data_IF_936071473692
#
_entry.id   IF_936071473692
#
_cell.length_a   1.000
_cell.length_b   1.000
_cell.length_c   1.000
_cell.angle_alpha   90.00
_cell.angle_beta   90.00
_cell.angle_gamma   90.00
#
_symmetry.space_group_name_H-M   'P 1'
#
loop_
_entity.id
_entity.type
_entity.pdbx_description
1 polymer ?
#
# COMPACT_ATOMS: atom_id res chain seq x y z
N UNK A 1 45.79 -5.24 -0.60
CA UNK A 1 46.78 -5.90 -0.14
C UNK A 1 45.21 -6.52 0.90
N UNK A 2 45.37 -7.61 1.03
CA UNK A 2 44.25 -8.64 2.03
C UNK A 2 44.14 -8.25 3.91
N UNK A 3 45.61 -7.35 3.96
CA UNK A 3 45.92 -7.44 5.91
C UNK A 3 45.63 -5.62 6.24
N UNK A 4 44.97 -5.82 7.26
CA UNK A 4 44.52 -5.05 7.86
C UNK A 4 44.16 -4.55 9.48
N UNK A 5 45.26 -3.38 9.53
CA UNK A 5 45.47 -3.12 10.89
C UNK A 5 44.32 -2.76 11.51
N UNK A 6 43.50 -4.03 12.63
CA UNK A 6 42.48 -3.26 13.00
C UNK A 6 42.71 -2.69 14.78
N UNK A 7 41.64 -1.54 15.38
CA UNK A 7 42.06 -1.10 16.43
C UNK A 7 40.47 -1.25 16.82
N UNK A 8 40.61 -1.57 18.57
CA UNK A 8 39.07 -1.46 19.20
C UNK A 8 39.33 -0.87 20.89
N UNK A 9 38.77 -0.32 21.46
CA UNK A 9 38.35 0.06 23.23
C UNK A 9 39.23 -1.57 23.76
N UNK A 10 40.08 -1.52 24.33
CA UNK A 10 39.99 -2.98 25.38
C UNK A 10 39.13 -2.98 26.42
N UNK A 11 38.71 -3.83 26.85
CA UNK A 11 37.41 -4.05 28.09
C UNK A 11 38.03 -3.55 29.06
N UNK A 12 37.00 -2.95 30.04
CA UNK A 12 37.53 -2.28 30.81
C UNK A 12 36.51 -3.37 32.66
N UNK A 13 37.09 -3.44 33.10
CA UNK A 13 36.90 -4.46 33.97
C UNK A 13 36.48 -4.03 35.35
N UNK A 14 35.34 -4.55 36.09
CA UNK A 14 34.67 -3.68 37.06
C UNK A 14 34.79 -4.69 38.67
N UNK A 15 35.70 -4.29 39.32
CA UNK A 15 35.60 -5.26 40.52
C UNK A 15 36.31 -4.68 41.78
N UNK A 16 36.30 -5.07 43.01
CA UNK A 16 36.19 -4.76 43.96
C UNK A 16 37.80 -4.93 44.11
N UNK A 17 38.39 -5.40 43.53
CA UNK A 17 39.55 -6.01 43.65
C UNK A 17 40.30 -5.39 42.77
N UNK A 18 42.05 -5.86 42.98
CA UNK A 18 42.96 -5.53 41.73
C UNK A 18 43.16 -6.46 40.57
N UNK A 19 43.38 -6.60 40.08
CA UNK A 19 43.28 -7.30 38.40
C UNK A 19 44.97 -7.43 38.02
N UNK A 20 45.57 -8.76 38.28
CA UNK A 20 47.10 -8.77 38.29
C UNK A 20 47.48 -8.86 36.76
N UNK A 21 46.82 -9.75 35.91
CA UNK A 21 46.83 -10.12 34.66
C UNK A 21 45.33 -10.31 34.02
N UNK A 22 46.03 -9.38 32.53
CA UNK A 22 44.70 -9.89 31.97
C UNK A 22 45.64 -10.25 30.23
N UNK A 23 44.95 -11.39 29.69
CA UNK A 23 45.62 -12.38 28.89
C UNK A 23 44.65 -11.83 27.87
N UNK A 24 45.00 -11.97 26.29
CA UNK A 24 44.05 -12.01 24.85
C UNK A 24 45.12 -13.07 23.91
N UNK A 25 43.92 -14.00 22.84
CA UNK A 25 44.16 -14.15 22.23
C UNK A 25 44.99 -13.59 20.81
N UNK A 26 44.13 -11.74 20.37
CA UNK A 26 44.17 -11.19 20.11
C UNK A 26 44.11 -9.47 20.36
N UNK A 27 45.46 -8.91 20.26
CA UNK A 27 44.59 -7.21 20.57
C UNK A 27 44.75 -6.28 19.71
N UNK A 28 44.09 -5.35 20.29
CA UNK A 28 44.03 -3.63 19.33
C UNK A 28 45.06 -3.50 18.75
N UNK A 29 45.52 -2.92 17.65
CA UNK A 29 46.58 -2.56 16.57
C UNK A 29 47.03 -3.91 16.05
N UNK A 30 46.34 -5.17 16.37
CA UNK A 30 46.65 -6.80 15.40
C UNK A 30 46.53 -6.43 14.38
N UNK A 31 47.54 -7.17 12.87
CA UNK A 31 47.11 -7.37 11.98
C UNK A 31 46.38 -8.65 11.02
N UNK A 32 45.05 -8.11 11.24
CA UNK A 32 44.30 -9.03 10.46
C UNK A 32 43.79 -9.30 9.08
N UNK A 33 43.69 -10.67 8.49
CA UNK A 33 43.50 -10.80 7.03
C UNK A 33 41.85 -11.26 7.08
N UNK A 34 41.40 -10.88 5.93
CA UNK A 34 39.94 -11.33 5.76
C UNK A 34 39.05 -12.44 6.08
N UNK A 35 38.29 -12.39 7.04
CA UNK A 35 37.22 -13.94 7.68
C UNK A 35 36.69 -12.71 9.14
N UNK A 36 36.59 -14.03 9.98
CA UNK A 36 35.90 -14.00 11.21
C UNK A 36 36.95 -14.00 12.52
N UNK A 37 36.92 -13.90 13.56
CA UNK A 37 37.85 -13.72 14.62
C UNK A 37 36.74 -13.74 15.66
N UNK A 38 37.32 -15.09 16.55
CA UNK A 38 36.67 -14.51 17.82
C UNK A 38 37.38 -14.25 18.95
N UNK A 39 37.36 -12.95 19.50
CA UNK A 39 38.78 -12.56 20.02
C UNK A 39 37.45 -12.73 21.41
N UNK A 40 38.95 -13.28 22.52
CA UNK A 40 38.44 -13.60 24.05
C UNK A 40 39.91 -13.01 25.19
N UNK A 41 39.17 -11.79 26.11
CA UNK A 41 39.94 -11.77 26.90
C UNK A 41 39.78 -12.06 28.38
N UNK A 42 40.90 -12.99 29.06
CA UNK A 42 40.41 -13.07 30.29
C UNK A 42 42.14 -12.39 31.54
N UNK A 43 40.66 -11.48 32.32
CA UNK A 43 41.63 -11.00 33.42
C UNK A 43 41.66 -12.19 34.84
N UNK A 44 42.53 -12.53 35.27
CA UNK A 44 42.45 -12.85 36.83
C UNK A 44 43.22 -11.71 38.15
N UNK A 45 42.17 -11.88 38.96
CA UNK A 45 42.47 -10.95 40.36
C UNK A 45 43.26 -11.62 41.20
N UNK A 46 44.32 -10.84 42.33
CA UNK A 46 44.91 -11.21 43.22
C UNK A 46 44.32 -12.63 44.04
N UNK A 47 43.09 -12.79 43.99
CA UNK A 47 42.29 -14.01 44.69
C UNK A 47 42.47 -15.39 43.62
N UNK A 48 42.96 -15.29 43.03
CA UNK A 48 42.99 -15.89 41.56
C UNK A 48 41.25 -16.56 40.67
N UNK A 49 41.10 -15.49 40.98
CA UNK A 49 39.64 -15.45 40.26
C UNK A 49 39.71 -14.99 38.73
N UNK A 50 39.18 -16.15 38.15
CA UNK A 50 39.30 -15.29 36.40
C UNK A 50 37.59 -15.20 35.91
N UNK A 51 38.07 -13.46 35.13
CA UNK A 51 37.09 -12.79 34.13
C UNK A 51 37.09 -13.76 32.77
N UNK A 52 36.22 -13.77 32.13
CA UNK A 52 36.08 -13.57 30.63
C UNK A 52 35.42 -12.35 29.92
N UNK A 53 35.69 -11.73 28.67
CA UNK A 53 34.78 -10.82 28.11
C UNK A 53 35.15 -11.15 26.45
N UNK A 54 34.32 -11.20 25.55
CA UNK A 54 34.64 -12.06 24.13
C UNK A 54 33.75 -10.76 23.56
N UNK A 55 34.30 -11.01 22.13
CA UNK A 55 33.39 -10.20 20.63
C UNK A 55 33.75 -11.02 19.73
N UNK A 56 33.03 -10.74 18.70
CA UNK A 56 33.50 -11.59 17.39
C UNK A 56 33.67 -10.39 16.09
N UNK A 57 34.61 -10.34 15.40
CA UNK A 57 35.15 -9.48 14.52
C UNK A 57 35.22 -9.99 13.54
N UNK A 58 34.78 -9.18 12.45
CA UNK A 58 34.29 -9.39 11.15
C UNK A 58 35.18 -8.38 9.75
N UNK A 59 35.89 -9.27 9.30
CA UNK A 59 36.73 -8.36 8.53
C UNK A 59 36.34 -8.68 7.37
N UNK A 60 36.27 -7.67 6.13
CA UNK A 60 35.95 -7.95 4.94
C UNK A 60 36.17 -6.78 3.77
N UNK A 61 36.07 -7.36 3.19
CA UNK A 61 36.65 -5.96 1.78
C UNK A 61 35.25 -5.02 1.68
N UNK A 62 35.65 -3.42 1.99
CA UNK A 62 34.20 -2.93 1.87
C UNK A 62 33.97 -2.05 0.10
N UNK A 63 33.89 -3.30 -0.56
CA UNK A 63 34.01 -2.98 -2.22
C UNK A 63 32.67 -3.33 -2.13
N UNK A 64 31.46 -2.75 -1.93
CA UNK A 64 30.38 -2.63 -2.61
C UNK A 64 30.14 -1.31 -3.04
N UNK A 65 30.62 -1.46 -4.75
CA UNK A 65 30.67 0.08 -5.42
C UNK A 65 28.89 -0.06 -5.46
N UNK A 66 28.39 1.10 -5.15
CA UNK A 66 26.70 1.70 -5.68
C UNK A 66 26.95 1.12 -7.43
N UNK A 67 25.88 0.24 -7.82
CA UNK A 67 25.60 0.21 -8.80
C UNK A 67 24.82 1.43 -9.50
N UNK A 68 25.93 1.28 -10.63
CA UNK A 68 25.79 2.26 -11.57
C UNK A 68 24.36 2.34 -12.34
N UNK A 69 23.26 2.87 -11.61
CA UNK A 69 21.97 3.15 -11.65
C UNK A 69 22.09 4.77 -12.73
N UNK A 70 21.97 4.25 -13.80
CA UNK A 70 21.47 5.12 -14.67
C UNK A 70 20.15 5.84 -14.22
N UNK A 71 20.38 6.73 -13.55
CA UNK A 71 18.83 7.66 -12.81
C UNK A 71 18.71 8.71 -14.01
N UNK A 72 18.02 7.77 -15.02
CA UNK A 72 17.07 8.57 -16.44
C UNK A 72 16.26 9.11 -15.79
N UNK A 73 16.17 10.41 -15.60
CA UNK A 73 15.62 11.78 -15.49
C UNK A 73 14.48 11.81 -15.61
N UNK A 74 13.52 10.87 -16.37
CA UNK A 74 12.24 10.97 -16.02
C UNK A 74 11.34 9.52 -15.33
N UNK A 75 12.07 8.73 -14.39
CA UNK A 75 11.43 7.60 -13.71
C UNK A 75 11.42 8.12 -12.60
N UNK A 76 10.04 7.53 -12.17
CA UNK A 76 9.03 7.71 -10.76
C UNK A 76 9.56 7.31 -9.97
N UNK A 77 10.89 6.11 -9.66
CA UNK A 77 11.51 5.69 -9.02
C UNK A 77 12.94 6.56 -8.25
N UNK A 78 12.86 6.61 -7.04
CA UNK A 78 14.39 7.24 -7.10
C UNK A 78 14.90 5.70 -5.76
N UNK A 79 16.28 5.17 -6.67
CA UNK A 79 16.83 4.10 -5.41
C UNK A 79 17.55 5.41 -4.17
N UNK A 80 17.26 4.88 -3.22
CA UNK A 80 17.59 5.70 -1.71
C UNK A 80 18.80 4.77 -1.28
N UNK A 81 19.83 5.34 -1.15
CA UNK A 81 20.93 4.59 -0.70
C UNK A 81 21.30 5.05 0.93
N UNK A 82 20.32 4.00 2.15
CA UNK A 82 20.49 4.72 3.58
C UNK A 82 21.89 4.05 3.90
N UNK A 83 22.73 4.96 4.10
CA UNK A 83 24.01 4.24 5.26
C UNK A 83 23.58 4.58 6.64
N UNK A 84 23.06 3.36 6.85
CA UNK A 84 22.57 2.93 8.25
C UNK A 84 23.34 2.44 9.15
N UNK A 85 24.63 3.27 9.58
CA UNK A 85 25.49 2.98 10.61
C UNK A 85 24.58 1.76 11.74
N UNK A 86 25.57 0.83 11.78
CA UNK A 86 25.16 0.17 12.81
C UNK A 86 24.08 -0.81 12.98
N UNK A 87 23.69 -2.22 12.45
CA UNK A 87 23.45 -3.09 13.18
C UNK A 87 25.26 -3.98 13.23
N UNK A 88 25.17 -4.73 14.77
CA UNK A 88 26.89 -4.87 14.83
C UNK A 88 27.22 -5.82 14.11
N UNK A 89 27.11 -6.32 12.98
CA UNK A 89 27.87 -7.24 11.87
C UNK A 89 27.89 -7.16 10.70
N UNK A 90 27.78 -5.53 10.53
CA UNK A 90 28.42 -5.08 8.76
C UNK A 90 27.88 -4.02 8.57
N UNK A 91 28.52 -3.62 7.50
CA UNK A 91 27.69 -2.41 6.48
C UNK A 91 27.23 -3.27 5.68
N UNK A 92 25.49 -3.07 6.56
CA UNK A 92 24.49 -3.19 5.02
C UNK A 92 24.14 -2.41 4.25
N UNK A 93 24.70 -2.04 2.94
CA UNK A 93 23.97 -1.29 2.16
C UNK A 93 22.44 -1.95 1.74
N UNK A 94 21.66 -0.87 1.89
CA UNK A 94 19.86 -1.66 1.48
C UNK A 94 19.87 -0.44 0.64
N UNK A 95 19.16 -0.95 -0.90
CA UNK A 95 18.40 -0.16 -1.66
C UNK A 95 16.95 -0.23 -1.64
N UNK A 96 16.31 1.15 -1.54
CA UNK A 96 15.02 1.03 -1.65
C UNK A 96 14.29 1.53 -2.75
N UNK A 97 13.31 1.15 -3.35
CA UNK A 97 12.40 1.65 -4.66
C UNK A 97 11.49 2.87 -3.86
N UNK A 98 11.99 3.95 -4.11
CA UNK A 98 10.77 5.08 -3.63
C UNK A 98 10.14 5.17 -4.70
N UNK A 99 8.62 5.81 -4.48
CA UNK A 99 8.10 6.65 -5.48
C UNK A 99 7.44 7.34 -5.32
N UNK A 100 7.24 8.96 -5.99
CA UNK A 100 6.41 9.72 -5.90
C UNK A 100 4.87 9.45 -6.48
N UNK A 101 3.86 8.54 -5.70
CA UNK A 101 2.94 8.57 -5.62
C UNK A 101 2.49 8.03 -4.18
N UNK A 102 1.28 8.48 -3.88
CA UNK A 102 0.97 8.91 -2.03
C UNK A 102 0.56 7.86 -1.52
N UNK A 103 0.35 6.68 -2.99
CA UNK A 103 -0.48 5.02 -2.73
C UNK A 103 0.70 4.21 -2.88
N UNK A 104 1.97 4.35 -2.37
CA UNK A 104 3.35 3.65 -2.37
C UNK A 104 3.51 3.50 -1.08
N UNK A 105 3.21 2.02 -0.23
CA UNK A 105 3.20 1.86 1.27
C UNK A 105 4.79 2.29 2.00
N UNK A 106 4.65 3.19 2.35
CA UNK A 106 6.40 3.58 3.27
C UNK A 106 5.86 2.35 4.78
N UNK A 107 6.79 1.68 5.32
CA UNK A 107 8.47 2.19 5.01
C UNK A 107 8.69 1.37 3.57
N UNK A 108 9.67 1.98 3.02
CA UNK A 108 10.01 1.04 1.99
C UNK A 108 10.73 -0.29 2.05
N UNK A 109 10.39 -1.38 1.24
CA UNK A 109 11.32 -2.57 1.51
C UNK A 109 12.97 -2.70 1.01
N UNK A 110 13.27 -3.16 1.78
CA UNK A 110 14.88 -3.58 2.07
C UNK A 110 14.95 -4.70 0.97
N UNK A 111 15.50 -4.40 -0.79
CA UNK A 111 15.90 -5.37 -1.32
C UNK A 111 16.57 -6.03 -1.69
N UNK A 112 18.09 -5.08 -1.27
CA UNK A 112 19.42 -5.64 -1.43
C UNK A 112 20.12 -5.36 -0.11
N UNK A 113 21.01 -6.13 -0.03
CA UNK A 113 21.74 -6.36 0.87
C UNK A 113 23.44 -6.73 0.41
N UNK A 114 24.35 -5.96 0.70
CA UNK A 114 25.77 -6.03 0.21
C UNK A 114 26.51 -6.84 1.46
N UNK A 115 26.84 -8.16 0.55
CA UNK A 115 27.75 -9.19 1.39
C UNK A 115 29.20 -8.79 1.94
N UNK A 116 29.30 -9.43 2.88
CA UNK A 116 30.77 -9.33 3.09
C UNK A 116 32.24 -9.65 2.18
N UNK A 117 31.55 -9.70 1.14
CA UNK A 117 32.45 -9.80 -0.15
C UNK A 117 32.31 -8.65 -1.12
N UNK A 118 31.48 -7.58 -1.11
CA UNK A 118 31.20 -6.83 -1.81
C UNK A 118 30.02 -7.26 -2.81
N UNK A 119 29.80 -8.36 -2.70
CA UNK A 119 28.13 -8.83 -4.13
C UNK A 119 26.76 -8.19 -3.16
N UNK A 120 26.38 -8.33 -3.97
CA UNK A 120 24.63 -7.55 -3.61
C UNK A 120 23.97 -8.71 -3.42
N UNK A 121 23.04 -9.56 -2.85
CA UNK A 121 22.20 -10.56 -2.81
C UNK A 121 20.87 -9.56 -2.74
N UNK A 122 19.42 -10.30 -3.03
CA UNK A 122 18.28 -10.09 -2.07
C UNK A 122 18.43 -10.67 -0.88
N UNK A 123 17.96 -9.41 -0.11
CA UNK A 123 17.24 -9.19 1.62
C UNK A 123 16.83 -10.64 1.66
N UNK A 124 17.50 -11.77 2.60
CA UNK A 124 16.83 -12.71 3.17
C UNK A 124 15.42 -12.36 3.60
N UNK A 125 15.24 -11.36 4.20
CA UNK A 125 13.93 -11.24 5.02
C UNK A 125 12.54 -10.40 4.11
N UNK A 126 13.22 -10.35 2.57
CA UNK A 126 12.44 -9.82 1.55
C UNK A 126 10.79 -11.20 1.56
N UNK A 127 10.27 -10.57 2.10
CA UNK A 127 8.82 -11.88 1.20
C UNK A 127 8.55 -11.47 0.04
N UNK A 128 8.15 -12.53 -0.68
CA UNK A 128 7.61 -12.01 -2.46
C UNK A 128 6.35 -10.77 -1.90
N UNK A 129 7.39 -9.54 -2.02
CA UNK A 129 6.82 -8.32 -1.88
C UNK A 129 6.50 -7.99 -3.50
N UNK A 130 4.86 -8.21 -3.70
CA UNK A 130 4.53 -7.41 -4.94
C UNK A 130 4.60 -6.21 -4.65
N UNK A 131 5.42 -5.87 -5.47
CA UNK A 131 5.73 -4.22 -5.29
C UNK A 131 4.16 -3.55 -5.70
N UNK A 132 4.26 -2.65 -4.94
CA UNK A 132 2.69 -1.67 -5.73
C UNK A 132 3.48 -0.80 -6.64
N UNK A 133 2.16 -0.60 -7.60
CA UNK A 133 2.79 -0.30 -8.73
C UNK A 133 3.37 1.32 -8.39
N UNK A 134 4.57 1.48 -9.24
CA UNK A 134 5.68 2.31 -9.56
C UNK A 134 5.40 3.05 -10.63
N UNK A 135 4.34 3.25 -10.92
CA UNK A 135 3.22 4.09 -11.81
C UNK A 135 2.42 5.00 -11.85
N UNK A 136 2.17 5.67 -12.40
CA UNK A 136 0.42 7.02 -12.39
C UNK A 136 -0.30 5.99 -12.07
N UNK A 137 -1.39 6.47 -10.59
CA UNK A 137 -2.70 6.05 -10.49
C UNK A 137 -3.73 6.94 -10.74
N UNK A 138 -4.84 6.72 -10.97
CA UNK A 138 -5.93 7.03 -11.33
C UNK A 138 -7.23 6.41 -10.10
N UNK A 139 -7.86 7.82 -9.74
CA UNK A 139 -9.50 7.25 -9.15
C UNK A 139 -10.24 5.74 -10.05
N UNK A 140 -10.66 5.16 -9.96
CA UNK A 140 -12.08 4.14 -10.26
C UNK A 140 -13.38 4.71 -10.77
N UNK A 141 -13.75 4.66 -11.31
CA UNK A 141 -15.60 4.99 -11.73
C UNK A 141 -15.83 4.07 -10.50
N UNK A 142 -16.39 4.43 -9.59
CA UNK A 142 -17.43 3.52 -8.71
C UNK A 142 -18.81 3.84 -8.91
N UNK A 143 -19.43 2.51 -9.64
CA UNK A 143 -21.36 3.09 -9.97
C UNK A 143 -21.75 2.50 -8.58
N UNK A 144 -22.65 2.51 -8.07
CA UNK A 144 -23.51 2.05 -6.84
C UNK A 144 -24.82 1.98 -7.88
N UNK A 145 -25.79 1.30 -7.66
CA UNK A 145 -27.18 0.48 -8.45
C UNK A 145 -27.66 -0.25 -7.04
N UNK A 146 -29.04 0.80 -7.38
CA UNK A 146 -29.85 -0.22 -6.27
C UNK A 146 -30.97 0.12 -6.55
N UNK A 147 -32.38 0.00 -5.57
CA UNK A 147 -33.42 0.10 -5.71
C UNK A 147 -34.24 0.08 -4.56
N UNK A 148 -35.23 1.13 -4.70
CA UNK A 148 -36.26 1.27 -3.52
C UNK A 148 -37.96 0.56 -4.26
N UNK A 149 -38.45 0.05 -3.32
CA UNK A 149 -40.17 -0.30 -3.46
C UNK A 149 -40.64 -0.07 -2.72
N UNK A 150 -41.76 0.54 -2.94
CA UNK A 150 -42.96 0.97 -2.15
C UNK A 150 -44.05 0.04 -2.40
N UNK A 151 -44.84 -0.15 -1.19
CA UNK A 151 -45.92 -1.53 -1.54
C UNK A 151 -47.30 -0.05 -2.03
N UNK A 152 -47.21 1.11 -2.05
CA UNK A 152 -48.23 1.46 -2.89
C UNK A 152 -47.72 2.66 -4.22
N UNK A 153 -48.76 3.37 -4.74
CA UNK A 153 -48.29 4.19 -5.84
C UNK A 153 -48.81 5.79 -5.29
N UNK A 154 -49.41 5.86 -4.46
CA UNK A 154 -49.62 7.62 -3.70
C UNK A 154 -48.33 8.11 -3.28
N UNK A 155 -48.71 8.85 -3.45
CA UNK A 155 -47.50 10.33 -3.19
C UNK A 155 -46.17 10.08 -3.91
N UNK A 156 -46.37 9.66 -5.07
CA UNK A 156 -45.07 9.18 -6.06
C UNK A 156 -43.94 10.34 -5.27
N UNK A 157 -44.24 11.62 -5.78
CA UNK A 157 -43.18 12.79 -5.53
C UNK A 157 -42.63 12.82 -4.40
N UNK A 158 -43.81 12.83 -3.47
CA UNK A 158 -43.08 12.97 -1.95
C UNK A 158 -42.13 11.81 -1.59
N UNK A 159 -42.26 10.69 -2.27
CA UNK A 159 -41.39 9.43 -1.77
C UNK A 159 -39.96 9.58 -2.75
N UNK A 160 -40.61 9.68 -3.82
CA UNK A 160 -39.09 10.06 -5.12
C UNK A 160 -38.55 10.99 -4.39
N UNK A 161 -38.93 12.49 -3.74
CA UNK A 161 -38.11 13.18 -2.84
C UNK A 161 -37.73 12.92 -1.67
N UNK A 162 -38.05 12.08 -0.95
CA UNK A 162 -37.63 11.54 -0.35
C UNK A 162 -36.29 10.50 -0.43
N UNK A 163 -36.31 9.51 -0.97
CA UNK A 163 -35.10 9.08 -1.40
C UNK A 163 -33.98 9.62 -1.63
N UNK A 164 -34.46 10.63 -2.95
CA UNK A 164 -33.53 11.36 -3.58
C UNK A 164 -32.37 12.51 -2.70
N UNK A 165 -33.60 12.93 -1.81
CA UNK A 165 -32.47 13.99 -0.55
C UNK A 165 -32.17 12.79 0.02
N UNK A 166 -32.34 11.64 0.90
CA UNK A 166 -31.97 10.68 1.50
C UNK A 166 -29.88 10.29 0.88
N UNK A 167 -30.36 9.85 -0.81
CA UNK A 167 -28.94 9.72 -1.57
C UNK A 167 -27.94 11.39 -1.34
N UNK A 168 -28.90 11.87 -1.54
CA UNK A 168 -28.00 13.64 -1.74
C UNK A 168 -27.50 13.71 -0.47
N UNK A 169 -28.08 13.55 0.84
CA UNK A 169 -27.42 13.86 1.87
C UNK A 169 -25.97 13.35 2.64
N UNK A 170 -26.00 12.09 1.56
CA UNK A 170 -24.65 11.40 2.18
C UNK A 170 -23.66 12.04 0.99
N UNK A 171 -23.94 12.19 -0.16
CA UNK A 171 -23.12 12.25 -1.37
C UNK A 171 -22.54 13.63 -1.34
N UNK A 172 -23.64 14.64 -1.00
CA UNK A 172 -23.23 16.13 -0.78
C UNK A 172 -22.13 16.15 0.36
N UNK A 173 -22.24 15.49 1.69
CA UNK A 173 -20.94 15.26 2.85
C UNK A 173 -19.66 14.55 1.99
N UNK A 174 -19.60 14.23 0.41
CA UNK A 174 -18.12 13.96 0.09
C UNK A 174 -18.12 14.76 -1.19
N UNK A 175 -18.57 15.07 -2.20
CA UNK A 175 -18.60 16.04 -3.14
C UNK A 175 -19.66 16.47 -3.66
N UNK A 176 -19.59 17.28 -4.68
CA UNK A 176 -20.80 18.18 -5.14
C UNK A 176 -21.90 17.58 -6.99
N UNK A 177 -22.49 17.31 -6.80
CA UNK A 177 -23.26 17.23 -8.22
C UNK A 177 -22.59 17.02 -9.28
N UNK A 178 -22.25 16.72 -10.68
CA UNK A 178 -21.56 17.43 -11.30
C UNK A 178 -22.18 18.17 -12.31
N UNK A 179 -22.09 19.79 -12.64
CA UNK A 179 -22.58 20.53 -13.66
C UNK A 179 -23.47 20.02 -14.82
N UNK A 180 -23.09 19.24 -15.43
CA UNK A 180 -23.45 18.59 -16.81
C UNK A 180 -24.28 17.03 -17.22
N UNK A 181 -24.09 16.45 -15.33
CA UNK A 181 -24.11 15.26 -15.83
C UNK A 181 -24.21 14.28 -17.17
N UNK A 182 -22.41 14.59 -16.93
CA UNK A 182 -21.66 14.00 -18.24
C UNK A 182 -20.82 13.12 -17.93
N UNK A 183 -20.75 11.91 -18.52
CA UNK A 183 -20.19 11.05 -19.03
C UNK A 183 -19.02 11.29 -19.61
N UNK A 184 -17.47 10.72 -19.30
CA UNK A 184 -17.13 10.48 -18.06
C UNK A 184 -17.32 11.52 -16.78
N UNK A 185 -17.70 11.23 -15.72
CA UNK A 185 -17.56 11.35 -14.18
C UNK A 185 -16.40 11.70 -13.91
N UNK A 186 -16.12 12.97 -13.34
CA UNK A 186 -14.68 13.17 -12.59
C UNK A 186 -14.60 13.19 -11.86
N UNK A 187 -13.24 13.66 -11.13
CA UNK A 187 -12.69 13.31 -9.72
C UNK A 187 -13.56 14.03 -8.80
N UNK A 188 -13.99 15.44 -8.79
CA UNK A 188 -14.54 15.87 -8.02
C UNK A 188 -16.23 15.91 -8.05
N UNK A 189 -16.92 15.02 -8.77
CA UNK A 189 -17.90 15.59 -8.56
C UNK A 189 -18.89 13.96 -8.57
N UNK A 190 -20.35 13.50 -8.70
CA UNK A 190 -20.91 12.80 -8.19
C UNK A 190 -21.86 13.10 -9.53
N UNK A 191 -22.50 11.99 -9.89
CA UNK A 191 -23.65 11.86 -10.99
C UNK A 191 -24.70 11.11 -9.98
N UNK A 192 -26.04 11.35 -9.74
CA UNK A 192 -27.37 10.65 -9.36
C UNK A 192 -28.19 10.73 -10.22
N UNK A 193 -28.63 9.61 -10.44
CA UNK A 193 -29.60 9.26 -11.36
C UNK A 193 -30.47 8.40 -11.14
N UNK A 194 -31.68 8.64 -10.78
CA UNK A 194 -32.90 7.87 -10.51
C UNK A 194 -34.37 7.93 -11.33
N UNK A 195 -34.83 7.15 -11.58
CA UNK A 195 -36.25 6.45 -12.31
C UNK A 195 -37.23 7.66 -11.76
N UNK A 196 -37.41 8.84 -12.59
CA UNK A 196 -38.60 9.36 -12.17
C UNK A 196 -39.92 8.90 -12.45
N UNK A 197 -41.10 9.67 -11.90
CA UNK A 197 -42.34 9.36 -11.13
C UNK A 197 -43.30 9.55 -12.93
N UNK A 198 -42.44 10.08 -13.87
CA UNK A 198 -43.12 10.02 -15.41
C UNK A 198 -43.14 8.73 -15.64
N UNK A 199 -41.61 8.49 -15.81
CA UNK A 199 -41.06 7.10 -16.09
C UNK A 199 -42.04 5.43 -15.55
N UNK A 200 -42.71 6.23 -14.22
CA UNK A 200 -43.17 4.61 -13.58
C UNK A 200 -44.54 4.68 -13.62
N UNK A 201 -45.24 5.86 -14.71
CA UNK A 201 -46.46 5.72 -14.92
C UNK A 201 -46.54 5.06 -16.43
N UNK A 202 -45.34 4.29 -17.40
CA UNK A 202 -44.99 3.84 -18.25
C UNK A 202 -45.10 2.49 -17.93
N UNK A 203 -46.01 1.38 -17.40
CA UNK A 203 -46.54 0.21 -17.09
C UNK A 203 -47.67 -0.28 -17.40
N UNK A 204 -47.97 0.33 -18.72
CA UNK A 204 -49.49 -0.28 -19.37
C UNK A 204 -49.92 -1.82 -18.89
N UNK A 205 -50.92 -2.05 -18.38
CA UNK A 205 -51.72 -2.85 -18.18
C UNK A 205 -51.83 -4.55 -19.13
N UNK A 206 -51.56 -3.73 -20.34
CA UNK A 206 -52.26 -4.85 -21.54
C UNK A 206 -50.86 -5.97 -22.09
N UNK A 207 -49.92 -5.93 -20.95
CA UNK A 207 -49.07 -7.66 -21.20
C UNK A 207 -50.41 -8.73 -20.83
N UNK A 208 -50.16 -9.48 -21.28
CA UNK A 208 -51.20 -10.57 -21.59
C UNK A 208 -50.71 -11.71 -20.37
N UNK A 209 -49.06 -11.98 -20.33
CA UNK A 209 -48.40 -12.61 -19.53
C UNK A 209 -47.46 -11.95 -18.03
N UNK A 210 -48.04 -11.23 -17.44
CA UNK A 210 -47.39 -10.72 -16.57
C UNK A 210 -48.81 -10.25 -15.56
N UNK A 211 -49.43 -10.86 -14.46
CA UNK A 211 -50.09 -10.55 -13.65
C UNK A 211 -49.29 -9.83 -12.16
N UNK A 212 -48.89 -8.93 -12.23
CA UNK A 212 -48.68 -7.81 -11.56
C UNK A 212 -49.52 -7.51 -10.38
N UNK A 213 -49.74 -7.58 -8.95
CA UNK A 213 -50.91 -6.57 -8.32
C UNK A 213 -50.02 -5.39 -8.42
N UNK A 214 -51.07 -4.05 -9.15
CA UNK A 214 -50.37 -2.77 -10.02
C UNK A 214 -50.08 -2.16 -9.06
N UNK A 215 -49.85 -2.17 -7.57
CA UNK A 215 -49.67 -1.04 -6.58
C UNK A 215 -48.71 -0.82 -5.86
N UNK A 216 -47.03 -1.18 -7.02
CA UNK A 216 -45.85 -1.03 -6.32
C UNK A 216 -45.09 0.32 -7.24
N UNK A 217 -44.70 1.10 -6.31
CA UNK A 217 -43.65 1.84 -6.73
C UNK A 217 -42.02 1.29 -6.86
N UNK A 218 -41.07 1.20 -8.10
CA UNK A 218 -39.73 1.02 -7.92
C UNK A 218 -38.95 2.15 -8.22
N UNK A 219 -38.48 3.09 -7.21
CA UNK A 219 -37.55 3.97 -7.50
C UNK A 219 -35.95 2.84 -8.23
N UNK A 220 -35.19 3.08 -8.88
CA UNK A 220 -34.23 2.56 -9.39
C UNK A 220 -33.07 3.94 -9.41
N UNK A 221 -31.76 3.44 -8.78
CA UNK A 221 -31.01 4.67 -8.23
C UNK A 221 -29.81 4.15 -9.17
N UNK A 222 -28.96 5.13 -9.66
CA UNK A 222 -27.39 4.63 -10.23
C UNK A 222 -26.75 5.87 -9.99
N UNK A 223 -25.70 5.79 -8.86
CA UNK A 223 -24.75 6.56 -8.40
C UNK A 223 -23.52 6.43 -9.35
N UNK A 224 -22.95 7.24 -9.89
CA UNK A 224 -21.66 7.29 -10.55
C UNK A 224 -20.43 8.07 -9.57
N UNK A 225 -19.33 8.03 -9.16
CA UNK A 225 -18.65 8.84 -8.49
C UNK A 225 -16.99 8.23 -8.87
N UNK A 226 -16.21 9.09 -9.28
CA UNK A 226 -14.65 8.71 -9.92
C UNK A 226 -13.82 8.89 -8.56
N UNK A 227 -13.99 8.26 -7.74
CA UNK A 227 -13.69 8.11 -6.47
C UNK A 227 -13.77 6.56 -6.07
N UNK A 228 -12.91 5.92 -5.29
CA UNK A 228 -13.03 4.46 -4.44
C UNK A 228 -13.30 4.71 -3.18
N UNK A 229 -15.23 4.35 -3.07
CA UNK A 229 -14.80 4.38 -1.13
C UNK A 229 -15.57 3.04 -0.24
N UNK A 230 -14.74 2.83 0.35
CA UNK A 230 -15.23 0.80 0.68
C UNK A 230 -16.32 1.83 1.54
N UNK A 231 -16.69 2.48 1.89
CA UNK A 231 -17.96 2.41 3.09
C UNK A 231 -19.16 3.46 2.19
N UNK A 232 -19.38 3.72 1.17
CA UNK A 232 -20.41 4.68 0.46
C UNK A 232 -21.38 3.57 0.35
N UNK A 233 -21.31 2.12 -0.01
CA UNK A 233 -23.00 1.73 -0.05
C UNK A 233 -23.34 1.41 1.28
N UNK A 234 -22.77 1.28 2.33
CA UNK A 234 -23.17 1.08 3.48
C UNK A 234 -23.39 2.43 4.03
N UNK A 235 -22.73 3.42 3.53
CA UNK A 235 -23.49 4.90 3.67
C UNK A 235 -25.18 4.93 3.12
N UNK A 236 -24.92 4.63 2.21
CA UNK A 236 -26.50 5.32 1.00
C UNK A 236 -27.20 4.18 1.54
N UNK A 237 -27.10 2.87 1.83
CA UNK A 237 -28.44 1.62 2.48
C UNK A 237 -28.73 2.02 3.72
N UNK A 238 -27.76 2.79 4.76
CA UNK A 238 -28.08 3.24 5.70
C UNK A 238 -28.74 4.75 5.99
N UNK A 239 -28.93 5.19 4.73
CA UNK A 239 -29.69 6.04 4.44
C UNK A 239 -30.66 6.85 3.94
N UNK A 240 -30.94 5.66 3.47
CA UNK A 240 -31.70 5.26 2.68
C UNK A 240 -32.99 4.23 3.50
N UNK A 241 -32.59 3.18 4.68
CA UNK A 241 -33.48 2.35 5.88
C UNK A 241 -33.90 3.40 6.89
N UNK A 242 -33.31 4.70 6.72
CA UNK A 242 -33.51 5.58 7.69
C UNK A 242 -34.74 6.42 7.56
N UNK A 243 -34.55 6.45 5.88
CA UNK A 243 -35.87 7.62 5.19
C UNK A 243 -36.73 6.90 4.92
N UNK A 244 -37.33 5.71 4.61
CA UNK A 244 -37.95 4.75 4.28
C UNK A 244 -39.01 4.11 5.47
N UNK A 245 -39.92 3.83 5.28
CA UNK A 245 -41.12 3.14 6.26
C UNK A 245 -40.95 1.95 5.85
N UNK A 246 -40.00 1.00 7.01
CA UNK A 246 -39.41 -0.32 6.99
C UNK A 246 -40.90 -1.34 6.79
N UNK A 247 -41.67 -0.97 7.55
CA UNK A 247 -42.74 -1.94 7.33
C UNK A 247 -43.66 -1.91 5.47
N UNK A 248 -43.70 -0.99 4.88
CA UNK A 248 -43.97 -0.69 3.37
C UNK A 248 -43.17 -0.75 2.39
N UNK A 249 -41.56 -0.64 2.82
CA UNK A 249 -40.87 -0.33 1.59
C UNK A 249 -39.98 -1.37 1.69
N UNK A 250 -38.97 -1.48 0.31
CA UNK A 250 -38.13 -2.57 0.41
C UNK A 250 -37.07 -1.43 -0.66
N UNK A 251 -35.61 -1.59 0.78
CA UNK A 251 -34.18 -1.31 -0.57
C UNK A 251 -33.93 -2.56 -0.41
N UNK A 252 -33.03 -2.29 -1.52
CA UNK A 252 -31.74 -3.48 -1.83
C UNK A 252 -30.87 -2.79 -2.77
N UNK A 253 -29.62 -2.95 -2.55
CA UNK A 253 -28.52 -2.48 -3.03
C UNK A 253 -28.02 -4.15 -4.13
N UNK A 254 -27.46 -2.97 -5.57
CA UNK A 254 -26.49 -4.37 -6.27
C UNK A 254 -25.27 -4.05 -5.83
N UNK A 255 -24.38 -5.25 -6.10
CA UNK A 255 -23.33 -5.48 -5.95
C UNK A 255 -22.47 -4.28 -6.57
N UNK A 256 -21.30 -3.07 -5.92
CA UNK A 256 -20.85 -2.07 -6.55
C UNK A 256 -19.77 -2.37 -7.84
N UNK A 257 -20.27 -1.52 -8.57
CA UNK A 257 -19.15 -1.94 -9.76
C UNK A 257 -17.98 -0.79 -10.01
N UNK A 258 -16.66 -1.08 -9.94
CA UNK A 258 -15.28 -0.26 -9.95
C UNK A 258 -14.77 -0.71 -11.64
N UNK A 259 -14.60 0.27 -12.36
CA UNK A 259 -14.70 0.67 -13.57
C UNK A 259 -13.28 1.69 -13.78
N UNK A 260 -12.20 1.47 -14.67
CA UNK A 260 -10.70 2.18 -14.91
C UNK A 260 -10.90 2.48 -16.39
N UNK A 261 -10.25 3.50 -16.55
CA UNK A 261 -10.26 4.24 -17.80
C UNK A 261 -8.78 3.83 -18.73
N UNK A 262 -8.91 4.15 -19.91
CA UNK A 262 -8.59 3.13 -20.55
C UNK A 262 -6.96 3.44 -20.23
N UNK A 263 -6.80 4.81 -19.72
CA UNK A 263 -4.93 5.30 -19.51
C UNK A 263 -4.54 4.74 -18.52
N UNK A 264 -5.81 4.20 -17.65
CA UNK A 264 -5.28 3.48 -16.30
C UNK A 264 -5.92 1.83 -16.02
N UNK A 265 -5.61 0.66 -16.84
CA UNK A 265 -6.66 0.16 -17.22
C UNK A 265 -6.16 -1.27 -16.07
N UNK A 266 -5.52 -1.16 -15.18
CA UNK A 266 -5.24 -2.27 -14.44
C UNK A 266 -5.85 -1.84 -12.81
N UNK A 267 -7.43 -2.79 -12.55
CA UNK A 267 -7.68 -2.64 -11.70
C UNK A 267 -6.88 -3.18 -9.92
N UNK A 268 -6.54 -2.16 -9.11
CA UNK A 268 -5.59 -2.76 -8.16
C UNK A 268 -6.48 -2.73 -6.61
N UNK A 269 -6.77 -3.73 -5.84
CA UNK A 269 -7.06 -4.00 -4.57
C UNK A 269 -6.25 -4.06 -3.35
N UNK A 270 -6.11 -3.03 -2.48
CA UNK A 270 -4.99 -3.21 -1.23
C UNK A 270 -5.85 -3.18 -0.32
N UNK A 271 -6.09 -3.94 1.00
CA UNK A 271 -6.99 -4.01 1.58
C UNK A 271 -8.31 -3.67 1.14
N UNK A 272 -8.67 -2.09 2.24
CA UNK A 272 -10.10 -1.21 1.65
C UNK A 272 -9.72 -0.62 0.46
N UNK A 273 -8.72 -0.19 0.19
CA UNK A 273 -8.21 1.17 -0.76
C UNK A 273 -8.86 0.01 -2.69
N UNK A 274 -9.30 0.96 -3.17
CA UNK A 274 -9.07 0.12 -4.59
C UNK A 274 -8.89 1.47 -5.51
N UNK A 275 -7.97 1.17 -7.00
CA UNK A 275 -7.55 2.37 -7.81
C UNK A 275 -7.12 1.96 -8.95
N UNK A 276 -6.73 2.49 -9.97
CA UNK A 276 -6.98 2.26 -11.29
C UNK A 276 -5.02 2.82 -11.34
N UNK A 277 -4.29 1.90 -12.53
CA UNK A 277 -3.05 1.87 -12.38
C UNK A 277 -2.97 1.61 -13.76
N UNK A 278 -1.62 2.20 -14.62
CA UNK A 278 -1.24 2.05 -15.42
C UNK A 278 -0.30 0.96 -15.81
N UNK A 279 0.58 0.26 -14.80
CA UNK A 279 1.24 -0.95 -14.63
C UNK A 279 0.77 -1.84 -13.72
N UNK A 280 1.09 -3.45 -13.69
CA UNK A 280 0.60 -4.35 -12.82
C UNK A 280 1.57 -4.13 -11.58
N UNK A 281 1.09 -4.52 -10.32
CA UNK A 281 1.69 -5.10 -9.41
C UNK A 281 3.11 -5.75 -9.61
N UNK A 282 4.45 -5.57 -9.18
CA UNK A 282 5.60 -5.82 -9.60
C UNK A 282 6.02 -5.49 -10.96
N UNK A 283 5.37 -4.26 -11.58
CA UNK A 283 6.26 -3.49 -12.26
C UNK A 283 5.94 -1.75 -11.81
N UNK A 284 7.02 -1.25 -12.94
CA UNK A 284 7.27 -0.10 -12.85
C UNK A 284 7.03 0.37 -14.51
N UNK A 285 6.07 1.64 -14.28
CA UNK A 285 6.39 2.50 -15.72
C UNK A 285 7.35 3.05 -16.51
N UNK A 286 7.79 3.27 -17.11
CA UNK A 286 8.68 3.65 -18.17
C UNK A 286 8.07 4.33 -19.28
N UNK A 287 7.83 5.47 -19.65
CA UNK A 287 7.38 6.43 -20.47
C UNK A 287 6.16 5.90 -21.54
N UNK A 288 5.68 4.96 -20.42
CA UNK A 288 3.90 4.94 -20.60
C UNK A 288 4.18 2.96 -20.87
N UNK A 289 5.13 2.41 -20.81
CA UNK A 289 5.27 1.14 -21.13
C UNK A 289 5.55 0.43 -19.23
N UNK A 290 4.52 -0.61 -19.30
CA UNK A 290 4.73 -1.46 -18.15
C UNK A 290 5.56 -2.52 -18.41
N UNK A 291 6.92 -2.01 -17.67
CA UNK A 291 8.24 -3.14 -17.61
C UNK A 291 8.51 -3.54 -16.34
N UNK A 292 8.32 -4.85 -16.35
CA UNK A 292 9.03 -5.76 -14.95
C UNK A 292 10.04 -5.18 -14.17
N UNK A 293 9.59 -4.92 -12.70
CA UNK A 293 10.73 -4.44 -12.19
C UNK A 293 12.03 -5.22 -12.01
N UNK A 294 13.02 -4.99 -12.45
CA UNK A 294 14.31 -5.57 -13.16
C UNK A 294 14.99 -6.50 -12.16
N UNK A 295 14.72 -7.81 -13.01
CA UNK A 295 15.06 -9.26 -12.39
C UNK A 295 16.59 -9.27 -12.54
N UNK A 296 17.02 -8.53 -11.53
CA UNK A 296 18.33 -9.06 -11.72
C UNK A 296 19.57 -8.69 -12.21
N UNK A 297 19.55 -6.98 -12.50
CA UNK A 297 21.13 -6.54 -12.97
C UNK A 297 22.07 -6.55 -12.59
N UNK A 298 22.44 -7.02 -11.80
CA UNK A 298 23.53 -8.17 -11.16
C UNK A 298 23.60 -9.71 -10.44
N UNK A 299 23.89 -10.34 -11.74
CA UNK A 299 24.30 -11.61 -11.46
C UNK A 299 26.13 -12.01 -11.19
#
# INVERSE_FOLDING_TARGET
TRLTTITWDDPEWSYQDEIVSVDSNFKSGDVFYWGDFHIVYTAQNTEGSVGRCEFDLFLAPNECSQPDYESDQGHVCVLTWTDTLASQVGSYLAASVTCNDTRFPMPDPQFYTCDVMGQWHRSVASPALTLPVCGATDNPLQTIRGFVVYNTKDNCTERHDTVLHAMESVLDEITVPCDDQQTPVKDECYVLTMTSCEELDFIEADDPFVTIDTDWMIFNFTIQIKYALFNLDQRISTALWNAVDKDNSLVDMLPTDFACDSNFPIKVREGDDQFCSQTSPGNFNDDGESKPCPIGTYS
#
